data_IF_096464559457
#
_entry.id   IF_096464559457
#
_cell.length_a   1.000
_cell.length_b   1.000
_cell.length_c   1.000
_cell.angle_alpha   90.00
_cell.angle_beta   90.00
_cell.angle_gamma   90.00
#
_symmetry.space_group_name_H-M   'P 1'
#
loop_
_entity.id
_entity.type
_entity.pdbx_description
1 polymer ?
#
# COMPACT_ATOMS: atom_id res chain seq x y z
N UNK A 1 -49.87 -53.61 25.94
CA UNK A 1 -48.52 -54.07 25.31
C UNK A 1 -47.43 -52.37 25.25
N UNK A 2 -46.19 -52.41 25.20
CA UNK A 2 -45.24 -52.09 25.72
C UNK A 2 -44.55 -50.80 24.73
N UNK A 3 -44.89 -49.59 25.89
CA UNK A 3 -43.83 -48.35 24.68
C UNK A 3 -42.90 -48.50 24.28
N UNK A 4 -42.78 -48.15 22.62
CA UNK A 4 -41.89 -48.25 21.68
C UNK A 4 -40.35 -47.07 22.73
N UNK A 5 -39.39 -47.45 22.70
CA UNK A 5 -38.50 -46.58 23.37
C UNK A 5 -38.17 -45.32 22.20
N UNK A 6 -37.84 -44.01 22.89
CA UNK A 6 -37.43 -43.45 22.30
C UNK A 6 -35.97 -43.12 21.46
N UNK A 7 -35.94 -43.35 20.05
CA UNK A 7 -34.29 -42.95 19.72
C UNK A 7 -33.80 -41.74 20.16
N UNK A 8 -32.23 -41.96 20.64
CA UNK A 8 -31.69 -40.81 21.09
C UNK A 8 -30.86 -40.19 19.79
N UNK A 9 -31.67 -38.54 20.10
CA UNK A 9 -31.34 -37.53 18.59
C UNK A 9 -29.52 -38.05 19.45
N UNK A 10 -28.80 -37.78 18.40
CA UNK A 10 -27.53 -37.94 18.62
C UNK A 10 -27.33 -36.13 17.64
N UNK A 11 -27.76 -35.31 19.30
CA UNK A 11 -26.82 -34.02 18.32
C UNK A 11 -25.81 -33.71 17.84
N UNK A 12 -25.39 -33.77 17.02
CA UNK A 12 -23.65 -33.90 16.45
C UNK A 12 -23.43 -32.32 17.02
N UNK A 13 -22.47 -32.27 17.84
CA UNK A 13 -21.64 -31.08 18.62
C UNK A 13 -21.34 -30.62 17.70
N UNK A 14 -21.87 -29.11 16.70
CA UNK A 14 -21.07 -28.26 15.83
C UNK A 14 -20.01 -27.89 16.53
N UNK A 15 -18.94 -28.34 15.95
CA UNK A 15 -17.07 -28.12 16.65
C UNK A 15 -17.44 -26.41 16.19
N UNK A 16 -17.00 -25.92 17.55
CA UNK A 16 -16.58 -24.22 16.92
C UNK A 16 -15.36 -23.71 16.05
N UNK A 17 -16.31 -22.87 15.42
CA UNK A 17 -15.39 -22.52 14.05
C UNK A 17 -13.86 -22.24 14.31
N UNK A 18 -13.23 -22.31 13.60
CA UNK A 18 -11.49 -21.98 14.14
C UNK A 18 -11.40 -21.04 13.88
N UNK A 19 -10.33 -20.15 15.12
CA UNK A 19 -10.33 -18.79 15.23
C UNK A 19 -8.82 -18.31 14.95
N UNK A 20 -9.36 -17.28 13.60
CA UNK A 20 -7.46 -17.05 12.92
C UNK A 20 -7.19 -15.35 13.21
N UNK A 21 -6.02 -15.67 13.68
CA UNK A 21 -5.36 -14.19 13.93
C UNK A 21 -4.45 -14.01 13.20
N UNK A 22 -4.78 -12.41 12.85
CA UNK A 22 -3.77 -11.65 11.39
C UNK A 22 -2.61 -10.82 13.01
N UNK A 23 -1.59 -11.15 12.05
CA UNK A 23 -0.71 -10.04 12.06
C UNK A 23 -0.16 -9.70 10.55
N UNK A 24 -0.84 -8.12 10.05
CA UNK A 24 -0.01 -7.80 8.81
C UNK A 24 0.51 -6.90 8.88
N UNK A 25 1.86 -6.94 8.38
CA UNK A 25 3.27 -5.95 8.15
C UNK A 25 3.13 -5.82 6.45
N UNK A 26 3.72 -4.40 6.64
CA UNK A 26 4.18 -3.81 5.07
C UNK A 26 3.85 -2.81 4.35
N UNK A 27 2.82 -3.15 3.37
CA UNK A 27 2.17 -2.13 2.75
C UNK A 27 0.72 -2.43 2.22
N UNK A 28 0.09 -1.80 1.65
CA UNK A 28 -1.26 -1.81 0.71
C UNK A 28 -1.30 -3.02 -0.18
N UNK A 29 0.01 -3.26 -0.67
CA UNK A 29 -0.20 -4.89 -1.48
C UNK A 29 -0.56 -5.80 -0.96
N UNK A 30 0.09 -5.95 0.68
CA UNK A 30 0.48 -6.68 1.24
C UNK A 30 -1.26 -6.93 2.18
N UNK A 31 -1.09 -5.47 2.08
CA UNK A 31 -2.98 -5.10 2.91
C UNK A 31 -4.26 -5.97 2.53
N UNK A 32 -4.03 -5.98 0.72
CA UNK A 32 -4.90 -6.32 0.12
C UNK A 32 -4.89 -7.98 -0.37
N UNK A 33 -3.26 -8.59 0.18
CA UNK A 33 -2.98 -10.13 0.07
C UNK A 33 -3.98 -10.51 1.45
N UNK A 34 -3.40 -9.68 2.72
CA UNK A 34 -4.25 -10.50 3.50
C UNK A 34 -5.95 -10.14 3.31
N UNK A 35 -6.26 -9.31 2.36
CA UNK A 35 -7.83 -9.58 2.59
C UNK A 35 -8.60 -10.52 1.34
N UNK A 36 -7.49 -11.05 0.47
CA UNK A 36 -7.48 -12.09 -0.08
C UNK A 36 -8.22 -13.33 0.73
N UNK A 37 -6.86 -13.46 1.32
CA UNK A 37 -6.78 -14.62 2.63
C UNK A 37 -8.09 -14.71 2.97
N UNK A 38 -8.17 -13.53 3.88
CA UNK A 38 -9.17 -13.54 5.02
C UNK A 38 -11.09 -14.04 4.15
N UNK A 39 -11.12 -13.35 3.23
CA UNK A 39 -12.25 -13.68 2.28
C UNK A 39 -12.26 -15.07 2.09
N UNK A 40 -10.95 -15.89 1.68
CA UNK A 40 -10.71 -17.74 1.34
C UNK A 40 -11.24 -17.91 2.65
N UNK A 41 -10.60 -17.92 4.00
CA UNK A 41 -10.81 -18.20 5.29
C UNK A 41 -12.09 -18.09 5.62
N UNK A 42 -12.85 -16.95 5.43
CA UNK A 42 -14.17 -16.92 5.52
C UNK A 42 -15.02 -18.14 5.11
N UNK A 43 -14.86 -17.81 3.22
CA UNK A 43 -15.97 -19.21 2.91
C UNK A 43 -15.37 -20.65 3.04
N UNK A 44 -14.10 -21.03 3.75
CA UNK A 44 -14.07 -21.93 4.17
C UNK A 44 -14.28 -22.26 5.61
N UNK A 45 -15.26 -21.31 6.09
CA UNK A 45 -16.17 -21.66 7.72
C UNK A 45 -14.82 -21.18 8.64
N UNK A 46 -13.82 -20.42 8.49
CA UNK A 46 -12.97 -20.12 9.70
C UNK A 46 -13.28 -18.80 10.42
N UNK A 47 -13.13 -18.55 11.56
CA UNK A 47 -13.48 -17.42 12.59
C UNK A 47 -12.14 -16.17 12.13
N UNK A 48 -12.59 -15.14 11.45
CA UNK A 48 -11.51 -14.35 11.25
C UNK A 48 -11.82 -13.16 12.17
N UNK A 49 -10.93 -12.33 12.80
CA UNK A 49 -10.58 -10.80 13.13
C UNK A 49 -10.69 -11.30 14.71
N UNK A 50 -10.38 -11.95 15.22
CA UNK A 50 -10.10 -12.63 16.56
C UNK A 50 -8.51 -12.04 16.56
N UNK A 51 -8.42 -11.57 18.35
CA UNK A 51 -7.40 -10.92 18.91
C UNK A 51 -6.16 -12.41 18.59
N UNK A 52 -4.92 -12.36 18.51
CA UNK A 52 -4.27 -13.03 18.10
C UNK A 52 -3.67 -14.07 19.09
N UNK A 53 -4.08 -12.93 20.60
CA UNK A 53 -4.00 -14.34 21.46
C UNK A 53 -4.96 -14.87 22.20
N UNK A 54 -6.18 -14.51 21.23
CA UNK A 54 -7.46 -15.58 21.47
C UNK A 54 -7.70 -16.68 20.17
N UNK A 55 -6.86 -16.59 19.07
CA UNK A 55 -6.74 -17.27 17.88
C UNK A 55 -6.06 -18.96 18.06
N UNK A 56 -6.91 -19.61 17.29
CA UNK A 56 -6.58 -21.13 17.48
C UNK A 56 -5.32 -21.21 16.23
N UNK A 57 -5.00 -20.05 15.15
CA UNK A 57 -3.80 -19.85 14.48
C UNK A 57 -3.70 -18.69 13.85
N UNK A 58 -2.39 -18.36 14.00
CA UNK A 58 -2.06 -16.88 13.65
C UNK A 58 -1.45 -16.86 12.35
N UNK A 59 -1.74 -15.88 11.51
CA UNK A 59 -1.03 -15.94 10.29
C UNK A 59 -0.49 -14.59 10.19
N UNK A 60 1.02 -14.52 10.44
CA UNK A 60 1.88 -13.62 10.14
C UNK A 60 2.37 -12.90 8.63
N UNK A 61 1.67 -11.98 7.94
CA UNK A 61 1.89 -11.65 6.47
C UNK A 61 2.95 -10.76 6.60
N UNK A 62 3.67 -11.02 6.07
CA UNK A 62 5.38 -10.26 6.11
C UNK A 62 5.78 -9.33 5.01
N UNK A 63 6.41 -8.52 5.34
CA UNK A 63 7.34 -7.37 4.40
C UNK A 63 8.61 -8.23 3.99
N UNK A 64 9.42 -7.79 3.12
CA UNK A 64 10.43 -7.68 2.66
C UNK A 64 11.52 -6.53 2.37
N UNK A 65 10.98 -5.46 2.28
CA UNK A 65 10.97 -4.71 1.21
C UNK A 65 12.32 -3.59 1.47
N UNK A 66 12.65 -3.58 2.41
CA UNK A 66 14.17 -3.03 3.31
C UNK A 66 14.19 -3.50 4.51
N UNK A 67 15.49 -3.23 5.15
CA UNK A 67 15.88 -4.07 6.49
C UNK A 67 15.05 -3.72 7.52
N UNK A 68 14.55 -2.52 7.61
CA UNK A 68 13.63 -2.73 8.95
C UNK A 68 12.49 -3.59 8.87
N UNK A 69 11.91 -3.34 7.80
CA UNK A 69 10.72 -4.07 7.94
C UNK A 69 10.86 -5.58 7.50
N UNK A 70 12.67 -6.15 7.57
CA UNK A 70 12.77 -7.57 8.06
C UNK A 70 13.07 -7.55 9.54
N UNK A 71 13.55 -6.91 10.40
CA UNK A 71 13.33 -6.56 11.47
C UNK A 71 12.06 -7.13 12.45
N UNK A 72 10.96 -6.30 11.62
CA UNK A 72 9.81 -5.77 12.02
C UNK A 72 9.22 -7.40 11.76
N UNK A 73 9.21 -7.80 10.57
CA UNK A 73 8.91 -9.41 10.45
C UNK A 73 9.29 -10.25 11.03
N UNK A 74 10.61 -10.26 11.27
CA UNK A 74 11.52 -11.68 12.15
C UNK A 74 10.61 -11.50 13.35
N UNK A 75 10.24 -9.87 14.30
CA UNK A 75 10.05 -10.00 15.38
C UNK A 75 8.90 -10.21 15.78
N UNK A 76 7.78 -10.32 14.64
CA UNK A 76 6.57 -10.48 14.83
C UNK A 76 6.60 -12.23 14.49
N UNK A 77 7.16 -13.24 13.88
CA UNK A 77 7.11 -14.59 13.63
C UNK A 77 7.69 -14.77 14.68
N UNK A 78 8.86 -14.46 16.20
CA UNK A 78 9.00 -14.70 16.86
C UNK A 78 7.71 -14.67 17.91
N UNK A 79 6.88 -13.63 18.00
CA UNK A 79 6.36 -13.27 18.52
C UNK A 79 5.01 -14.35 18.79
N UNK A 80 4.92 -14.64 17.39
CA UNK A 80 3.70 -15.56 17.36
C UNK A 80 4.29 -17.18 17.82
N UNK A 81 5.46 -17.24 17.42
CA UNK A 81 5.81 -18.88 17.64
C UNK A 81 6.05 -18.76 19.51
N UNK A 82 6.32 -17.64 20.87
CA UNK A 82 5.61 -17.53 21.81
C UNK A 82 4.51 -17.83 22.32
N UNK A 83 3.76 -17.32 21.25
CA UNK A 83 1.71 -17.43 21.99
C UNK A 83 1.95 -19.15 21.60
N UNK A 84 2.21 -19.87 20.47
CA UNK A 84 2.45 -21.20 20.15
C UNK A 84 3.26 -21.88 21.75
N UNK A 85 4.43 -21.27 21.77
CA UNK A 85 5.05 -22.16 23.03
C UNK A 85 4.61 -22.07 24.18
N UNK A 86 3.51 -21.03 24.33
CA UNK A 86 2.43 -20.92 25.71
C UNK A 86 1.03 -21.56 25.94
N UNK A 87 0.64 -22.13 24.45
CA UNK A 87 0.07 -22.78 24.60
C UNK A 87 -1.46 -21.65 24.17
N UNK A 88 -1.32 -20.58 23.94
CA UNK A 88 -2.29 -19.35 23.75
C UNK A 88 -2.70 -19.88 22.00
N UNK A 89 -2.12 -20.36 21.12
CA UNK A 89 -2.22 -20.45 19.63
C UNK A 89 -1.46 -21.95 19.50
N UNK A 90 -1.85 -22.66 18.19
CA UNK A 90 -1.64 -24.18 17.68
C UNK A 90 -1.42 -24.27 17.22
N UNK A 91 -1.04 -23.07 15.95
CA UNK A 91 -0.09 -23.20 14.30
C UNK A 91 0.19 -21.57 14.73
N UNK A 92 1.20 -21.69 13.32
CA UNK A 92 1.28 -20.15 13.36
C UNK A 92 1.76 -20.78 11.69
N UNK A 93 1.51 -19.62 10.83
CA UNK A 93 1.74 -19.58 9.60
C UNK A 93 2.48 -18.47 9.13
N UNK A 94 3.26 -18.25 8.03
CA UNK A 94 4.32 -17.08 7.72
C UNK A 94 4.05 -17.04 5.96
N UNK A 95 3.41 -15.78 5.66
CA UNK A 95 2.85 -15.46 4.17
C UNK A 95 3.42 -14.48 4.32
N UNK A 96 3.68 -14.11 2.63
CA UNK A 96 4.03 -12.13 2.31
C UNK A 96 5.41 -12.10 1.42
N UNK A 97 6.08 -11.57 1.08
CA UNK A 97 7.06 -11.28 0.20
C UNK A 97 8.39 -11.75 1.36
N UNK A 98 8.22 -12.10 2.69
CA UNK A 98 9.89 -12.49 3.29
C UNK A 98 9.83 -13.84 3.25
N UNK A 99 8.20 -14.62 3.00
CA UNK A 99 8.10 -15.87 3.18
C UNK A 99 8.78 -16.45 1.51
N UNK A 100 8.53 -15.26 0.42
CA UNK A 100 8.43 -15.66 -0.26
C UNK A 100 10.23 -15.79 -0.79
N UNK A 101 10.96 -14.80 -0.45
CA UNK A 101 12.02 -14.45 -0.89
C UNK A 101 13.36 -15.59 0.39
N UNK A 102 12.81 -15.38 1.07
CA UNK A 102 13.87 -16.04 2.83
C UNK A 102 13.14 -17.26 2.95
N UNK A 103 12.66 -18.01 2.40
CA UNK A 103 12.06 -19.61 2.63
C UNK A 103 13.07 -20.43 3.91
N UNK A 104 13.43 -20.53 3.67
CA UNK A 104 14.98 -21.07 4.26
C UNK A 104 15.29 -20.80 5.35
N UNK A 105 15.44 -19.70 5.06
CA UNK A 105 16.18 -18.77 6.62
C UNK A 105 14.86 -18.75 7.28
N UNK A 106 13.85 -18.36 7.52
CA UNK A 106 13.00 -18.82 8.16
C UNK A 106 13.09 -20.19 8.81
N UNK A 107 12.54 -20.95 8.11
CA UNK A 107 12.58 -22.59 8.33
C UNK A 107 13.43 -22.85 9.33
N UNK A 108 14.60 -22.23 9.33
CA UNK A 108 16.02 -22.76 10.39
C UNK A 108 16.00 -21.44 11.62
N UNK A 109 15.82 -20.26 11.12
CA UNK A 109 15.58 -19.47 12.51
C UNK A 109 14.48 -19.68 13.38
N UNK A 110 13.16 -19.91 12.74
CA UNK A 110 11.99 -20.37 13.42
C UNK A 110 11.34 -21.91 13.39
N UNK A 111 12.09 -22.46 13.85
CA UNK A 111 11.65 -23.90 13.78
C UNK A 111 9.90 -24.36 14.20
N UNK A 112 9.26 -23.46 14.67
CA UNK A 112 8.26 -23.68 15.82
C UNK A 112 6.90 -22.98 14.55
N UNK A 113 7.53 -22.37 13.54
CA UNK A 113 6.33 -22.39 12.11
C UNK A 113 5.75 -23.54 11.88
N UNK A 114 4.71 -23.48 11.94
CA UNK A 114 3.73 -24.85 10.91
C UNK A 114 3.68 -24.54 9.60
N UNK A 115 3.71 -23.62 8.96
CA UNK A 115 3.33 -23.66 7.55
C UNK A 115 4.13 -21.94 7.03
N UNK A 116 4.85 -22.53 5.72
CA UNK A 116 5.54 -21.14 5.08
C UNK A 116 5.27 -21.05 3.76
N UNK A 117 4.53 -20.11 3.01
CA UNK A 117 3.45 -19.51 1.64
C UNK A 117 3.93 -18.16 0.88
N UNK A 118 4.04 -18.83 -0.14
CA UNK A 118 4.31 -17.57 -1.25
C UNK A 118 2.77 -16.84 -1.34
N UNK A 119 3.30 -16.10 -2.54
CA UNK A 119 2.22 -14.84 -2.37
C UNK A 119 1.66 -15.30 -3.10
N UNK A 120 1.90 -16.49 -4.04
CA UNK A 120 0.93 -17.53 -5.03
C UNK A 120 0.09 -18.39 -4.56
N UNK A 121 0.46 -18.31 -2.99
CA UNK A 121 -0.42 -19.59 -2.35
C UNK A 121 -1.61 -18.98 -1.46
N UNK A 122 -2.00 -18.00 -2.19
CA UNK A 122 -2.91 -17.04 -0.87
C UNK A 122 -4.54 -17.96 -1.07
N UNK A 123 -4.61 -18.37 -2.13
CA UNK A 123 -6.40 -19.25 -2.13
C UNK A 123 -6.27 -20.48 -1.27
N UNK A 124 -4.90 -21.05 -1.29
CA UNK A 124 -4.92 -22.55 -0.38
C UNK A 124 -4.47 -22.04 0.92
N UNK A 125 -5.13 -20.88 1.63
CA UNK A 125 -4.66 -20.67 2.92
C UNK A 125 -5.89 -21.52 4.03
N UNK A 126 -6.71 -21.40 3.17
CA UNK A 126 -7.86 -22.98 4.42
C UNK A 126 -7.27 -24.03 4.53
N UNK A 127 -6.97 -24.49 3.26
CA UNK A 127 -6.42 -25.70 3.48
C UNK A 127 -5.12 -26.35 4.35
N UNK A 128 -3.87 -24.62 3.81
CA UNK A 128 -2.65 -25.17 4.78
C UNK A 128 -3.12 -24.74 5.93
N UNK A 129 -3.88 -23.70 6.50
CA UNK A 129 -4.30 -23.76 8.01
C UNK A 129 -4.87 -24.87 8.77
N UNK A 130 -5.58 -25.93 8.24
CA UNK A 130 -6.41 -27.21 8.64
C UNK A 130 -5.03 -28.20 8.63
N UNK A 131 -4.07 -27.81 7.68
CA UNK A 131 -2.95 -28.97 8.04
C UNK A 131 -2.12 -28.68 8.87
N UNK A 132 -1.78 -26.89 9.26
CA UNK A 132 -0.76 -26.82 10.28
C UNK A 132 -1.17 -27.17 11.40
N UNK A 133 -2.78 -27.12 11.87
CA UNK A 133 -3.75 -27.44 13.13
C UNK A 133 -3.47 -28.92 13.32
N UNK A 134 -3.73 -29.86 12.15
CA UNK A 134 -3.79 -31.05 12.53
C UNK A 134 -2.60 -31.62 12.43
N UNK A 135 -1.03 -31.36 12.42
CA UNK A 135 -0.21 -31.69 12.31
C UNK A 135 0.79 -32.24 13.69
N UNK A 136 0.53 -33.13 14.37
CA UNK A 136 1.42 -33.71 15.15
C UNK A 136 2.75 -32.63 15.18
N UNK A 137 3.19 -32.48 16.26
CA UNK A 137 4.60 -31.46 16.43
C UNK A 137 6.06 -32.43 15.85
N UNK A 138 5.96 -31.81 14.46
CA UNK A 138 6.79 -32.08 13.49
C UNK A 138 7.27 -31.13 12.01
N UNK A 139 7.08 -31.46 10.75
CA UNK A 139 8.44 -30.99 9.92
C UNK A 139 7.35 -30.12 9.40
N UNK A 140 7.72 -28.77 9.15
CA UNK A 140 6.14 -28.23 9.07
C UNK A 140 5.71 -27.98 7.36
N UNK A 141 4.59 -27.39 7.25
CA UNK A 141 3.86 -27.54 5.84
C UNK A 141 4.06 -26.48 5.46
N UNK A 142 5.27 -26.83 4.23
CA UNK A 142 6.23 -25.42 3.18
C UNK A 142 5.01 -25.84 1.82
N UNK A 143 4.36 -24.71 1.97
CA UNK A 143 3.96 -24.33 0.81
C UNK A 143 4.47 -23.16 0.23
N UNK A 144 4.70 -23.09 -0.97
CA UNK A 144 5.91 -22.03 -1.77
C UNK A 144 5.56 -23.14 -2.50
N UNK A 145 4.78 -23.01 -3.80
CA UNK A 145 4.29 -23.83 -4.88
C UNK A 145 5.21 -23.63 -6.08
N UNK A 146 6.10 -22.19 -6.18
CA UNK A 146 6.80 -21.60 -7.39
C UNK A 146 8.39 -20.85 -6.65
N UNK A 147 9.42 -20.75 -7.45
CA UNK A 147 10.31 -20.11 -7.47
C UNK A 147 9.94 -18.46 -7.47
N UNK A 148 9.01 -18.64 -8.97
CA UNK A 148 8.64 -16.98 -9.24
C UNK A 148 6.86 -17.11 -9.31
N UNK A 149 6.03 -15.98 -8.48
CA UNK A 149 5.20 -15.68 -8.72
C UNK A 149 4.55 -15.32 -10.08
N UNK A 150 3.35 -16.17 -10.64
CA UNK A 150 2.68 -16.05 -11.63
C UNK A 150 0.85 -15.84 -11.92
N UNK A 151 0.26 -15.86 -10.53
CA UNK A 151 -0.79 -15.85 -10.30
C UNK A 151 -0.93 -14.49 -10.23
N UNK A 152 -2.94 -14.00 -10.02
CA UNK A 152 -2.98 -13.09 -10.10
C UNK A 152 -4.38 -13.13 -8.74
N UNK A 153 -5.07 -12.90 -8.34
CA UNK A 153 -5.80 -12.95 -6.81
C UNK A 153 -6.71 -11.41 -7.28
N UNK A 154 -7.72 -11.52 -7.36
CA UNK A 154 -8.87 -10.63 -6.71
C UNK A 154 -9.40 -11.60 -5.53
N UNK A 155 -10.12 -10.87 -4.72
CA UNK A 155 -10.89 -11.43 -3.64
C UNK A 155 -12.11 -11.50 -3.99
N UNK A 156 -12.65 -12.90 -3.66
CA UNK A 156 -13.96 -13.40 -3.81
C UNK A 156 -15.10 -12.86 -2.67
N UNK A 157 -15.00 -12.20 -2.00
CA UNK A 157 -15.62 -10.95 -1.56
C UNK A 157 -15.20 -9.24 -1.41
N UNK A 158 -14.83 -8.81 -2.61
CA UNK A 158 -14.43 -7.58 -3.12
C UNK A 158 -14.91 -6.18 -2.08
N UNK A 159 -15.76 -6.85 -1.17
CA UNK A 159 -16.17 -5.82 0.04
C UNK A 159 -15.57 -5.76 1.31
N UNK A 160 -14.92 -6.97 0.97
CA UNK A 160 -13.99 -7.06 2.37
C UNK A 160 -12.69 -6.05 2.45
N UNK A 161 -13.08 -5.20 3.41
CA UNK A 161 -12.04 -4.19 3.45
C UNK A 161 -11.46 -4.18 4.76
N UNK A 162 -9.93 -3.74 4.94
CA UNK A 162 -9.44 -4.23 6.55
C UNK A 162 -8.72 -2.57 6.56
N UNK A 163 -8.92 -1.70 5.61
CA UNK A 163 -8.41 -0.74 5.81
C UNK A 163 -8.73 0.29 7.63
N UNK A 164 -10.07 0.18 7.47
CA UNK A 164 -10.78 1.08 9.06
C UNK A 164 -11.09 2.67 8.89
N UNK A 165 -10.88 2.77 7.48
CA UNK A 165 -11.54 4.50 7.31
C UNK A 165 -12.04 4.32 6.20
N UNK A 166 -13.13 5.32 5.62
CA UNK A 166 -13.59 5.52 4.42
C UNK A 166 -12.66 5.60 2.88
N UNK A 167 -11.81 4.55 3.05
CA UNK A 167 -10.58 4.26 1.53
C UNK A 167 -10.59 3.25 1.41
N UNK A 168 -10.53 2.63 0.22
CA UNK A 168 -10.09 1.02 -0.04
C UNK A 168 -8.76 1.48 -0.77
N UNK A 169 -7.92 0.34 -0.85
CA UNK A 169 -7.10 -0.43 -1.70
C UNK A 169 -7.72 -1.09 -2.83
N UNK A 170 -7.14 -0.55 -4.16
CA UNK A 170 -7.68 -1.28 -5.07
C UNK A 170 -6.97 -1.95 -6.45
N UNK A 171 -6.15 -3.35 -6.17
CA UNK A 171 -4.63 -3.88 -6.39
C UNK A 171 -5.45 -4.11 -8.32
N UNK A 172 -4.35 -3.17 -8.87
CA UNK A 172 -5.34 -3.45 -10.55
C UNK A 172 -4.23 -4.78 -11.05
N UNK A 173 -3.25 -4.57 -10.61
CA UNK A 173 -1.75 -5.72 -10.80
C UNK A 173 -1.17 -6.09 -9.85
N UNK A 174 -0.60 -6.97 -10.14
CA UNK A 174 0.83 -7.44 -9.98
C UNK A 174 1.79 -7.80 -10.57
N UNK A 175 3.38 -7.72 -9.89
CA UNK A 175 4.82 -7.71 -10.17
C UNK A 175 4.83 -6.69 -10.74
N UNK A 176 6.37 -6.66 -11.31
CA UNK A 176 6.68 -5.34 -12.34
C UNK A 176 7.86 -5.70 -13.57
N UNK A 177 8.02 -5.10 -14.68
CA UNK A 177 8.53 -5.39 -15.70
C UNK A 177 9.92 -4.25 -15.90
N UNK A 178 9.77 -3.40 -14.88
CA UNK A 178 11.49 -2.61 -14.88
C UNK A 178 12.36 -3.52 -13.59
N UNK A 179 13.50 -3.01 -14.34
CA UNK A 179 14.85 -4.18 -13.92
C UNK A 179 15.54 -2.85 -13.25
N UNK A 180 14.71 -2.38 -12.37
CA UNK A 180 15.69 -1.36 -11.63
C UNK A 180 16.60 -2.13 -10.63
N UNK A 181 17.95 -1.60 -11.00
CA UNK A 181 18.93 -2.24 -9.96
C UNK A 181 19.36 -2.21 -8.97
N UNK A 182 18.44 -1.84 -8.25
CA UNK A 182 18.22 -1.60 -6.18
C UNK A 182 17.02 -2.36 -6.18
N UNK A 183 15.98 -2.56 -7.06
CA UNK A 183 14.70 -3.18 -6.71
C UNK A 183 14.61 -4.99 -6.74
N UNK A 184 14.29 -5.46 -5.78
CA UNK A 184 14.00 -7.37 -5.52
C UNK A 184 12.47 -7.47 -6.16
N UNK A 185 11.87 -6.50 -6.17
CA UNK A 185 10.28 -7.21 -6.71
C UNK A 185 9.95 -8.10 -7.81
N UNK A 186 10.67 -8.10 -8.80
CA UNK A 186 10.74 -8.95 -10.13
C UNK A 186 10.91 -10.28 -9.62
N UNK A 187 12.13 -10.64 -8.32
CA UNK A 187 12.35 -11.80 -7.96
C UNK A 187 11.20 -12.07 -6.66
N UNK A 188 10.64 -11.63 -6.11
CA UNK A 188 9.87 -12.01 -5.06
C UNK A 188 8.91 -11.82 -5.72
N UNK A 189 7.90 -10.72 -6.49
CA UNK A 189 6.34 -10.69 -6.91
C UNK A 189 6.49 -11.09 -8.50
N UNK A 190 7.41 -11.15 -9.44
CA UNK A 190 7.03 -11.68 -10.71
C UNK A 190 7.17 -10.52 -11.64
N UNK A 191 7.20 -10.91 -12.71
CA UNK A 191 6.77 -10.16 -13.97
C UNK A 191 5.44 -9.41 -13.85
N UNK A 192 5.21 -8.34 -14.48
CA UNK A 192 4.27 -7.65 -14.41
C UNK A 192 3.01 -8.67 -15.11
N UNK A 193 1.50 -8.42 -14.26
CA UNK A 193 0.38 -9.39 -14.57
C UNK A 193 -1.17 -8.21 -14.29
N UNK A 194 -1.68 -7.85 -15.66
CA UNK A 194 -2.62 -6.93 -15.49
C UNK A 194 -3.86 -7.48 -15.17
N UNK A 195 -4.57 -6.83 -14.02
CA UNK A 195 -6.17 -7.84 -14.13
C UNK A 195 -7.35 -6.71 -15.33
N UNK A 196 -8.34 -7.43 -15.52
CA UNK A 196 -9.11 -7.07 -16.86
C UNK A 196 -9.72 -6.35 -16.31
N UNK A 197 -10.08 -4.76 -17.25
CA UNK A 197 -10.77 -3.78 -16.59
C UNK A 197 -12.07 -3.86 -15.95
N UNK A 198 -12.89 -5.15 -16.33
CA UNK A 198 -14.04 -5.50 -16.07
C UNK A 198 -14.06 -5.97 -14.51
N UNK A 199 -13.02 -6.46 -14.10
CA UNK A 199 -13.12 -7.17 -12.68
C UNK A 199 -12.79 -6.34 -11.88
N UNK A 200 -12.17 -5.39 -12.31
CA UNK A 200 -11.88 -4.05 -11.58
C UNK A 200 -12.79 -2.94 -11.22
N UNK A 201 -13.56 -2.58 -12.22
CA UNK A 201 -14.92 -1.78 -12.25
C UNK A 201 -15.51 -2.52 -11.49
N UNK A 202 -16.00 -3.90 -11.35
CA UNK A 202 -17.00 -5.01 -10.69
C UNK A 202 -16.45 -5.08 -9.10
N UNK A 203 -15.04 -5.05 -8.49
CA UNK A 203 -14.99 -4.54 -7.51
C UNK A 203 -14.57 -3.03 -6.63
N UNK A 204 -14.70 -2.23 -7.54
CA UNK A 204 -14.80 -0.73 -7.35
C UNK A 204 -16.34 -0.79 -6.31
N UNK A 205 -17.19 -1.35 -7.86
CA UNK A 205 -18.16 -1.14 -8.01
C UNK A 205 -19.04 -1.73 -6.11
N UNK A 206 -18.55 -2.52 -6.21
CA UNK A 206 -18.88 -3.44 -4.77
C UNK A 206 -17.93 -2.94 -2.96
N UNK A 207 -16.74 -2.42 -3.48
CA UNK A 207 -16.33 -1.72 -2.36
C UNK A 207 -17.31 -0.21 -1.85
N UNK A 208 -17.81 0.37 -3.30
CA UNK A 208 -17.98 2.17 -3.22
C UNK A 208 -19.43 1.70 -2.95
N UNK A 209 -20.41 0.14 -2.90
CA UNK A 209 -21.76 -0.22 -2.16
C UNK A 209 -21.72 0.16 -1.06
N UNK A 210 -20.74 -0.39 -0.10
CA UNK A 210 -20.12 -0.48 1.49
C UNK A 210 -20.27 0.68 1.93
N UNK A 211 -20.38 1.97 1.16
CA UNK A 211 -19.86 3.13 1.72
C UNK A 211 -18.54 4.00 1.80
N UNK A 212 -17.47 3.07 0.83
CA UNK A 212 -16.29 3.90 0.84
C UNK A 212 -16.54 5.07 -0.11
N UNK A 213 -15.68 5.80 0.00
CA UNK A 213 -15.52 7.28 -0.51
C UNK A 213 -14.30 7.65 -1.12
N UNK A 214 -12.96 6.70 -1.18
CA UNK A 214 -11.97 6.78 -2.04
C UNK A 214 -11.13 5.38 -1.75
N UNK A 215 -10.76 5.27 -3.41
CA UNK A 215 -10.15 3.89 -3.95
C UNK A 215 -8.98 4.74 -4.33
N UNK A 216 -7.86 4.24 -3.73
CA UNK A 216 -6.68 4.01 -4.06
C UNK A 216 -5.72 2.64 -4.63
N UNK A 217 -5.67 3.20 -5.91
CA UNK A 217 -5.64 2.33 -7.03
C UNK A 217 -3.94 2.13 -7.43
N UNK A 218 -3.74 0.71 -6.74
CA UNK A 218 -2.02 0.06 -6.57
C UNK A 218 -1.56 -0.86 -7.48
N UNK A 219 -0.30 -1.09 -7.45
CA UNK A 219 0.09 -2.38 -8.12
C UNK A 219 1.87 -1.47 -8.10
N UNK A 220 2.61 -2.48 -8.28
CA UNK A 220 3.79 -2.04 -8.00
C UNK A 220 4.86 -0.70 -8.83
N UNK A 221 3.43 -1.01 -10.27
CA UNK A 221 3.99 -0.03 -10.99
C UNK A 221 2.52 0.58 -11.82
N UNK A 222 1.82 1.30 -11.18
CA UNK A 222 0.06 1.65 -11.87
C UNK A 222 0.45 2.21 -13.61
N UNK A 223 1.65 2.95 -13.61
CA UNK A 223 1.37 3.49 -14.89
C UNK A 223 1.82 2.48 -16.04
N UNK A 224 2.20 1.35 -16.04
CA UNK A 224 2.36 0.26 -16.97
C UNK A 224 1.44 -0.86 -16.71
N UNK A 225 0.62 -0.35 -15.92
CA UNK A 225 -1.12 -1.40 -16.26
C UNK A 225 -1.71 -1.58 -17.29
N UNK A 226 -1.73 -2.65 -18.07
CA UNK A 226 -1.82 -3.00 -19.62
C UNK A 226 -0.89 -3.13 -20.17
N UNK A 227 -0.09 -2.90 -20.09
CA UNK A 227 0.90 -3.13 -21.22
C UNK A 227 1.75 -4.41 -21.59
N UNK A 228 1.31 -5.34 -20.49
CA UNK A 228 1.02 -6.96 -20.37
C UNK A 228 0.09 -7.68 -21.47
N UNK A 229 -0.84 -6.81 -21.99
CA UNK A 229 -1.89 -7.21 -22.89
C UNK A 229 -1.70 -6.76 -23.96
N UNK A 230 -2.59 -7.50 -24.68
CA UNK A 230 -2.64 -6.95 -26.26
C UNK A 230 -3.66 -6.88 -26.48
N UNK A 231 -4.59 -6.63 -25.85
CA UNK A 231 -5.99 -6.29 -26.27
C UNK A 231 -6.23 -4.77 -26.23
N UNK A 232 -4.68 -4.17 -26.04
CA UNK A 232 -4.71 -2.48 -25.83
C UNK A 232 -5.51 -1.88 -24.54
N UNK A 233 -5.95 -2.41 -23.48
CA UNK A 233 -6.16 -2.43 -22.42
C UNK A 233 -4.96 -1.24 -21.97
N UNK A 234 -5.74 0.14 -21.00
CA UNK A 234 -4.58 1.04 -20.40
C UNK A 234 -5.23 1.61 -19.18
N UNK A 235 -4.41 2.57 -18.12
CA UNK A 235 -4.38 2.87 -16.79
C UNK A 235 -5.27 3.94 -17.48
N UNK A 236 -5.40 4.82 -18.57
CA UNK A 236 -6.28 6.06 -18.95
C UNK A 236 -7.47 5.31 -19.23
N UNK A 237 -7.58 3.82 -20.00
CA UNK A 237 -9.17 3.41 -20.18
C UNK A 237 -9.68 2.83 -19.05
N UNK A 238 -9.10 2.34 -17.82
CA UNK A 238 -9.27 1.76 -16.77
C UNK A 238 -9.77 2.92 -16.22
N UNK A 239 -9.43 4.37 -16.00
CA UNK A 239 -9.80 5.34 -15.18
C UNK A 239 -11.29 6.00 -15.73
N UNK A 240 -11.38 6.10 -17.02
CA UNK A 240 -12.56 6.81 -17.48
C UNK A 240 -13.82 5.66 -17.30
N UNK A 241 -13.55 4.39 -16.89
CA UNK A 241 -14.07 3.51 -16.66
C UNK A 241 -14.80 3.58 -15.18
N UNK A 242 -14.02 4.10 -14.42
CA UNK A 242 -14.19 4.37 -13.38
C UNK A 242 -14.48 5.40 -12.63
N UNK A 243 -14.15 6.62 -13.64
CA UNK A 243 -14.97 7.82 -13.35
C UNK A 243 -16.23 8.03 -13.79
N UNK A 244 -17.01 6.49 -14.82
CA UNK A 244 -17.84 6.50 -14.98
C UNK A 244 -19.18 6.20 -14.24
N UNK A 245 -18.32 5.55 -13.01
CA UNK A 245 -19.43 5.06 -12.03
C UNK A 245 -19.80 6.16 -11.03
N UNK A 246 -21.47 6.16 -10.67
CA UNK A 246 -21.68 7.32 -10.03
C UNK A 246 -21.73 6.82 -8.56
N UNK A 247 -22.26 8.20 -8.32
CA UNK A 247 -21.37 8.80 -6.51
C UNK A 247 -20.42 9.67 -6.27
N UNK A 248 -20.01 10.02 -5.33
CA UNK A 248 -18.83 11.12 -5.34
C UNK A 248 -18.21 10.19 -4.25
N UNK A 249 -17.19 10.25 -4.58
CA UNK A 249 -15.53 9.52 -4.67
C UNK A 249 -14.57 10.19 -5.06
N UNK A 250 -13.20 9.52 -4.33
CA UNK A 250 -12.11 9.67 -5.00
C UNK A 250 -11.24 8.38 -5.79
N UNK A 251 -10.28 8.99 -6.60
CA UNK A 251 -9.69 7.60 -6.80
C UNK A 251 -8.21 8.76 -6.77
N UNK A 252 -7.60 7.87 -6.49
CA UNK A 252 -6.04 8.13 -5.80
C UNK A 252 -5.31 7.27 -6.57
N UNK A 253 -3.82 7.46 -7.77
CA UNK A 253 -3.21 6.93 -8.16
C UNK A 253 -1.91 6.62 -7.32
N UNK A 254 -1.88 5.62 -6.59
CA UNK A 254 0.14 5.57 -5.96
C UNK A 254 0.80 4.66 -7.22
N UNK A 255 2.33 5.17 -6.40
CA UNK A 255 2.91 4.47 -7.69
C UNK A 255 3.49 4.12 -8.90
N UNK A 256 3.56 5.32 -9.29
CA UNK A 256 3.51 5.77 -11.05
C UNK A 256 5.27 5.66 -11.62
N UNK A 257 5.48 5.44 -12.51
CA UNK A 257 6.78 5.10 -12.97
C UNK A 257 6.93 6.51 -14.39
N UNK A 258 8.08 7.25 -14.02
CA UNK A 258 8.43 8.40 -14.73
C UNK A 258 8.25 8.17 -16.23
N UNK A 259 8.65 7.35 -16.84
CA UNK A 259 8.51 6.82 -18.52
C UNK A 259 7.37 6.96 -18.84
N UNK A 260 6.61 6.32 -18.04
CA UNK A 260 5.39 5.91 -18.32
C UNK A 260 3.94 6.21 -18.51
N UNK A 261 4.35 7.74 -18.00
CA UNK A 261 3.02 8.87 -17.85
C UNK A 261 3.04 9.34 -19.05
N UNK A 262 1.65 8.96 -19.95
CA UNK A 262 1.52 9.82 -21.04
C UNK A 262 0.18 10.77 -21.41
N UNK A 263 0.65 11.62 -22.36
CA UNK A 263 -0.37 12.64 -22.12
C UNK A 263 -1.90 12.40 -22.26
N UNK A 264 -2.05 10.81 -22.46
CA UNK A 264 -3.42 10.44 -22.22
C UNK A 264 -3.57 10.55 -21.04
N UNK A 265 -2.91 10.10 -20.02
CA UNK A 265 -3.09 9.84 -18.72
C UNK A 265 -3.48 11.21 -18.40
N UNK A 266 -2.52 11.94 -18.15
CA UNK A 266 -2.32 13.24 -17.79
C UNK A 266 -3.89 13.91 -17.95
N UNK A 267 -4.66 13.83 -19.19
CA UNK A 267 -5.78 14.32 -20.02
C UNK A 267 -7.30 13.84 -19.17
N UNK A 268 -6.57 12.59 -19.13
CA UNK A 268 -8.47 11.68 -18.46
C UNK A 268 -7.93 12.45 -16.82
N UNK A 269 -6.73 12.44 -16.21
CA UNK A 269 -6.81 13.04 -14.24
C UNK A 269 -7.39 14.65 -14.34
N UNK A 270 -6.80 15.24 -15.35
CA UNK A 270 -6.92 16.75 -15.77
C UNK A 270 -8.91 16.97 -15.59
N UNK A 271 -9.35 16.16 -16.38
CA UNK A 271 -10.43 16.23 -17.25
C UNK A 271 -11.79 15.43 -15.74
N UNK A 272 -11.17 14.49 -15.07
CA UNK A 272 -12.14 13.43 -14.46
C UNK A 272 -12.46 14.29 -13.11
N UNK A 273 -13.92 13.81 -12.84
CA UNK A 273 -14.51 14.55 -11.34
C UNK A 273 -13.99 13.92 -10.33
N UNK A 274 -13.74 12.45 -10.02
CA UNK A 274 -13.30 11.26 -9.02
C UNK A 274 -11.64 11.32 -8.72
N UNK A 275 -11.05 11.43 -10.11
CA UNK A 275 -9.78 11.26 -9.81
C UNK A 275 -8.99 12.57 -9.42
N UNK A 276 -8.16 11.97 -8.12
CA UNK A 276 -7.62 12.82 -7.66
C UNK A 276 -6.28 13.96 -8.64
N UNK A 277 -5.97 15.11 -8.30
CA UNK A 277 -5.10 15.91 -8.86
C UNK A 277 -3.79 15.11 -8.04
N UNK A 278 -3.38 13.91 -7.72
CA UNK A 278 -2.72 13.48 -7.24
C UNK A 278 -1.67 13.09 -7.92
N UNK A 279 -0.25 12.44 -8.07
CA UNK A 279 0.26 11.86 -8.60
C UNK A 279 1.63 11.81 -7.82
N UNK A 280 1.81 10.32 -7.14
CA UNK A 280 3.04 9.54 -6.84
C UNK A 280 3.94 9.24 -7.70
N UNK A 281 5.31 9.93 -7.99
CA UNK A 281 6.13 9.64 -8.80
C UNK A 281 7.79 8.94 -8.36
N UNK A 282 8.03 8.03 -8.01
CA UNK A 282 9.31 7.76 -7.45
C UNK A 282 10.26 8.22 -8.65
N UNK A 283 10.96 9.45 -8.75
CA UNK A 283 12.28 9.67 -9.38
C UNK A 283 13.63 8.56 -9.36
N UNK A 284 13.47 8.67 -8.02
CA UNK A 284 14.75 8.01 -7.34
C UNK A 284 16.06 8.45 -7.08
N UNK A 285 16.29 9.11 -8.66
CA UNK A 285 17.98 9.96 -8.55
C UNK A 285 17.15 11.24 -9.40
N UNK A 286 17.89 12.31 -9.43
CA UNK A 286 17.93 13.20 -10.91
C UNK A 286 19.29 13.35 -11.80
N UNK A 287 19.95 12.72 -11.21
CA UNK A 287 21.46 12.99 -11.87
C UNK A 287 21.57 11.95 -12.73
N UNK A 288 21.67 12.08 -14.26
CA UNK A 288 22.09 11.03 -15.39
C UNK A 288 22.84 9.72 -15.44
N UNK A 289 24.29 10.32 -14.78
CA UNK A 289 24.91 8.97 -14.45
C UNK A 289 24.08 7.63 -13.56
N UNK A 290 23.63 8.55 -12.40
CA UNK A 290 22.86 7.72 -11.35
C UNK A 290 21.71 7.29 -11.46
N UNK A 291 20.68 8.09 -12.42
CA UNK A 291 19.65 6.85 -13.27
C UNK A 291 20.19 5.90 -14.11
N UNK A 292 21.10 5.94 -15.03
CA UNK A 292 21.87 5.06 -15.70
C UNK A 292 22.36 3.89 -14.63
N UNK A 293 23.47 4.28 -14.03
CA UNK A 293 23.59 3.03 -12.70
C UNK A 293 22.48 2.37 -12.22
N UNK A 294 21.15 3.00 -11.80
CA UNK A 294 19.86 2.63 -11.36
C UNK A 294 19.22 1.42 -12.69
N UNK A 295 19.63 1.90 -13.76
CA UNK A 295 18.79 1.00 -14.64
C UNK A 295 17.89 1.47 -15.34
N UNK A 296 17.39 2.79 -15.32
CA UNK A 296 16.49 4.22 -15.54
C UNK A 296 16.96 4.77 -16.58
N UNK A 297 17.42 4.75 -17.07
CA UNK A 297 17.91 5.31 -18.76
C UNK A 297 16.91 5.94 -19.37
N UNK A 298 15.77 5.27 -19.57
CA UNK A 298 14.35 5.33 -20.00
C UNK A 298 13.77 6.68 -19.58
N UNK A 299 14.25 6.97 -18.01
CA UNK A 299 13.66 8.22 -17.09
C UNK A 299 14.67 8.98 -18.01
N UNK A 300 15.70 9.60 -17.93
CA UNK A 300 16.18 10.74 -18.42
C UNK A 300 15.86 12.11 -19.04
N UNK A 301 14.63 11.65 -20.14
CA UNK A 301 13.94 12.65 -20.61
C UNK A 301 12.57 13.17 -20.05
N UNK A 302 12.32 12.44 -18.97
CA UNK A 302 11.28 12.63 -18.16
C UNK A 302 11.53 13.19 -16.87
N UNK A 303 12.58 13.46 -16.39
CA UNK A 303 12.82 13.98 -14.59
C UNK A 303 12.73 15.28 -14.91
N UNK A 304 13.53 15.86 -16.02
CA UNK A 304 14.35 17.39 -15.47
C UNK A 304 12.93 18.06 -16.08
N UNK A 305 12.59 18.80 -15.12
CA UNK A 305 11.26 19.87 -15.19
C UNK A 305 9.70 19.04 -15.33
N UNK A 306 9.76 18.07 -14.60
CA UNK A 306 8.66 16.85 -14.53
C UNK A 306 8.00 17.98 -13.97
N UNK A 307 7.67 18.05 -12.54
CA UNK A 307 6.42 19.28 -11.94
C UNK A 307 6.52 20.27 -12.45
N UNK A 308 7.12 21.16 -13.12
CA UNK A 308 6.30 22.20 -14.29
C UNK A 308 5.50 21.86 -15.44
N UNK A 309 6.18 20.81 -15.86
CA UNK A 309 5.34 20.23 -16.90
C UNK A 309 4.13 19.60 -16.71
N UNK A 310 3.74 18.80 -15.60
CA UNK A 310 3.11 18.11 -14.86
C UNK A 310 1.59 18.92 -14.41
N UNK A 311 2.10 19.73 -13.65
CA UNK A 311 1.39 21.26 -12.70
C UNK A 311 0.74 21.85 -14.08
N UNK A 312 1.74 21.97 -15.41
CA UNK A 312 1.14 23.01 -16.61
C UNK A 312 -0.13 21.95 -17.12
N UNK A 313 -0.24 20.68 -17.01
CA UNK A 313 -1.17 19.98 -17.94
C UNK A 313 -2.38 19.59 -16.64
N UNK A 314 -2.03 19.65 -15.49
CA UNK A 314 -3.37 19.76 -14.41
C UNK A 314 -2.98 20.78 -13.26
N UNK A 315 -3.93 21.70 -13.50
CA UNK A 315 -3.59 22.64 -12.61
C UNK A 315 -3.95 22.58 -11.22
N UNK A 316 -3.34 22.60 -10.00
CA UNK A 316 -3.43 21.73 -9.17
C UNK A 316 -2.88 20.77 -8.18
N UNK A 317 -2.53 19.84 -9.39
CA UNK A 317 -1.67 18.95 -9.17
C UNK A 317 -0.88 18.73 -7.96
N UNK A 318 -0.67 17.83 -6.56
CA UNK A 318 -0.55 17.86 -5.39
C UNK A 318 1.00 16.60 -6.37
N UNK A 319 2.50 16.78 -6.43
CA UNK A 319 3.31 15.68 -6.67
C UNK A 319 3.76 15.22 -5.21
N UNK A 320 4.06 14.08 -5.42
CA UNK A 320 4.64 13.13 -4.73
C UNK A 320 5.58 12.83 -5.05
N UNK A 321 7.10 12.61 -4.90
CA UNK A 321 8.19 11.96 -5.26
C UNK A 321 9.19 11.11 -4.25
N UNK A 322 9.68 10.23 -4.34
CA UNK A 322 10.43 9.23 -3.67
C UNK A 322 12.34 9.26 -4.45
N UNK A 323 12.96 9.13 -3.35
CA UNK A 323 14.48 9.53 -3.90
C UNK A 323 15.57 8.46 -2.95
N UNK A 324 16.25 7.96 -3.70
CA UNK A 324 17.45 7.38 -3.12
C UNK A 324 18.36 8.19 -3.04
N UNK A 325 19.41 7.94 -2.02
CA UNK A 325 20.35 8.60 -1.51
C UNK A 325 21.37 7.57 -1.30
N UNK A 326 22.67 7.65 -1.70
CA UNK A 326 23.83 7.27 -1.55
C UNK A 326 24.12 5.61 -2.00
N UNK A 327 23.37 6.05 -3.02
CA UNK A 327 23.58 4.86 -4.45
C UNK A 327 24.81 4.41 -4.78
N UNK A 328 25.24 3.11 -4.90
CA UNK A 328 26.83 3.06 -5.45
C UNK A 328 27.21 3.59 -6.36
N UNK A 329 28.44 4.28 -6.16
CA UNK A 329 28.93 5.47 -7.00
C UNK A 329 28.41 6.88 -6.62
N UNK A 330 27.82 7.18 -5.61
CA UNK A 330 26.92 8.67 -5.91
C UNK A 330 28.07 9.39 -5.05
N UNK A 331 28.48 10.43 -6.05
CA UNK A 331 29.82 11.19 -5.48
C UNK A 331 28.41 12.85 -4.82
N UNK A 332 29.45 13.72 -4.38
CA UNK A 332 28.73 14.58 -4.10
C UNK A 332 28.40 15.71 -5.12
N UNK A 333 29.07 15.51 -6.32
CA UNK A 333 28.27 16.44 -7.17
C UNK A 333 27.09 16.03 -7.67
N UNK A 334 27.02 14.40 -7.54
CA UNK A 334 25.71 13.82 -7.54
C UNK A 334 24.59 14.38 -6.95
N UNK A 335 25.10 14.20 -5.85
CA UNK A 335 23.96 14.76 -4.37
C UNK A 335 23.68 16.47 -4.53
N UNK A 336 24.24 16.85 -5.12
CA UNK A 336 24.36 18.73 -5.03
C UNK A 336 23.49 19.05 -6.29
N UNK A 337 23.45 17.80 -6.95
CA UNK A 337 22.20 18.24 -8.48
C UNK A 337 21.34 17.86 -8.09
N UNK A 338 20.81 16.45 -6.97
CA UNK A 338 19.73 16.23 -6.52
C UNK A 338 18.94 17.32 -5.93
N UNK A 339 19.86 17.99 -4.63
CA UNK A 339 19.32 19.18 -4.13
C UNK A 339 18.84 20.17 -4.87
N UNK A 340 19.66 20.73 -5.71
CA UNK A 340 18.83 21.50 -6.46
C UNK A 340 17.55 21.09 -7.56
N UNK A 341 17.61 20.09 -7.83
CA UNK A 341 16.58 19.74 -8.34
C UNK A 341 15.53 19.02 -7.60
N UNK A 342 15.51 18.80 -6.46
CA UNK A 342 14.17 19.27 -5.45
C UNK A 342 13.68 20.95 -5.40
N UNK A 343 14.93 21.39 -4.85
CA UNK A 343 14.75 22.58 -4.86
C UNK A 343 13.77 23.85 -6.12
N UNK A 344 14.09 23.37 -7.34
CA UNK A 344 13.29 23.55 -8.53
C UNK A 344 12.30 22.75 -8.63
N UNK A 345 12.04 21.72 -8.66
CA UNK A 345 10.71 21.03 -8.93
C UNK A 345 9.80 21.09 -7.56
N UNK A 346 9.90 21.65 -6.48
CA UNK A 346 9.13 21.95 -5.60
C UNK A 346 8.01 20.79 -5.15
N UNK A 347 8.31 19.60 -5.16
CA UNK A 347 7.76 18.63 -4.62
C UNK A 347 6.46 18.98 -3.40
N UNK A 348 5.27 18.55 -3.55
CA UNK A 348 4.28 18.54 -2.58
C UNK A 348 5.01 17.56 -1.32
N UNK A 349 4.78 16.35 -1.94
CA UNK A 349 5.63 15.71 -0.95
C UNK A 349 6.83 14.64 -1.38
N UNK A 350 7.81 14.65 -0.52
CA UNK A 350 9.37 14.06 -1.24
C UNK A 350 9.76 13.08 0.01
N UNK A 351 9.98 12.00 0.53
CA UNK A 351 10.39 10.98 1.18
C UNK A 351 11.93 10.57 0.34
N UNK A 352 12.87 10.37 1.26
CA UNK A 352 14.05 10.24 0.86
C UNK A 352 14.63 9.06 1.75
N UNK A 353 15.40 8.00 1.07
CA UNK A 353 15.58 6.65 1.88
C UNK A 353 16.84 6.59 1.21
N UNK A 354 17.89 6.60 2.32
CA UNK A 354 19.36 5.89 2.28
C UNK A 354 19.50 4.57 1.37
N UNK A 355 19.76 4.29 0.85
CA UNK A 355 19.92 2.86 -0.47
C UNK A 355 20.52 1.81 0.62
N UNK A 356 19.84 0.63 0.86
CA UNK A 356 19.72 -0.60 0.83
C UNK A 356 20.70 -1.32 0.62
N UNK A 357 21.75 -2.49 0.24
CA UNK A 357 21.94 -3.05 -0.89
C UNK A 357 20.85 -4.68 -0.63
N UNK A 358 20.34 -4.94 -1.50
CA UNK A 358 19.48 -5.91 -1.47
C UNK A 358 20.01 -7.34 -2.46
N UNK A 359 20.27 -8.71 -1.95
CA UNK A 359 20.55 -9.53 -2.57
C UNK A 359 19.71 -9.89 -3.37
N UNK A 360 20.44 -10.16 -4.75
CA UNK A 360 19.73 -10.60 -6.21
C UNK A 360 19.29 -9.10 -6.99
N UNK A 361 19.63 -8.10 -6.81
CA UNK A 361 20.22 -7.46 -7.20
C UNK A 361 20.92 -6.80 -7.79
N UNK A 362 20.78 -5.69 -8.80
CA UNK A 362 22.19 -5.46 -10.00
C UNK A 362 23.25 -4.43 -8.94
N UNK A 363 22.55 -4.14 -7.91
CA UNK A 363 23.32 -2.72 -7.09
C UNK A 363 24.04 -3.54 -6.33
N UNK A 364 23.83 -4.77 -5.77
CA UNK A 364 24.10 -5.45 -4.62
C UNK A 364 25.92 -6.05 -5.05
N UNK A 365 26.18 -6.15 -6.15
CA UNK A 365 27.59 -6.41 -6.29
C UNK A 365 28.13 -5.24 -5.85
N UNK A 366 27.55 -4.02 -5.94
CA UNK A 366 28.30 -2.41 -6.17
C UNK A 366 28.03 -2.12 -4.17
N UNK A 367 27.46 -3.01 -3.81
CA UNK A 367 27.01 -2.50 -2.08
C UNK A 367 28.54 -1.94 -1.39
N UNK A 368 29.59 -2.65 -1.33
CA UNK A 368 30.90 -1.68 -0.83
C UNK A 368 31.37 -0.74 -1.23
N UNK A 369 30.72 0.06 -2.14
CA UNK A 369 30.88 1.76 -2.05
C UNK A 369 29.95 2.59 -1.88
N UNK A 370 29.00 1.92 -1.43
CA UNK A 370 27.84 1.98 -0.58
C UNK A 370 28.39 2.31 1.06
N UNK A 371 28.11 3.92 1.49
CA UNK A 371 28.72 4.14 3.01
C UNK A 371 27.56 4.94 3.53
N UNK A 372 26.82 4.01 4.50
CA UNK A 372 25.64 4.18 5.21
C UNK A 372 25.83 5.54 5.89
N UNK A 373 26.76 5.84 6.33
CA UNK A 373 26.92 7.33 7.44
C UNK A 373 27.12 8.54 6.34
N UNK A 374 27.34 8.19 5.06
CA UNK A 374 27.17 9.16 4.17
C UNK A 374 26.11 9.42 3.23
N UNK A 375 25.17 8.35 3.40
CA UNK A 375 24.36 7.87 2.69
C UNK A 375 22.76 8.64 3.71
N UNK A 376 22.65 8.50 4.95
CA UNK A 376 22.12 9.14 6.17
C UNK A 376 22.27 10.52 6.40
N UNK A 377 23.37 10.79 6.01
CA UNK A 377 23.86 12.31 6.11
C UNK A 377 22.95 12.99 4.88
N UNK A 378 23.21 12.46 3.95
CA UNK A 378 22.60 12.83 2.53
C UNK A 378 21.29 12.76 2.57
N UNK A 379 20.37 11.92 3.43
CA UNK A 379 18.98 11.65 3.45
C UNK A 379 18.87 13.00 4.26
N UNK A 380 19.12 12.90 5.39
CA UNK A 380 18.89 14.17 6.56
C UNK A 380 19.08 15.48 5.36
N UNK A 381 19.88 15.77 4.94
CA UNK A 381 20.37 17.09 4.48
C UNK A 381 18.63 17.30 3.12
N UNK A 382 18.77 16.32 2.28
CA UNK A 382 17.27 16.70 1.81
C UNK A 382 16.27 16.61 2.05
N UNK A 383 16.13 15.83 3.46
CA UNK A 383 14.85 15.96 4.35
C UNK A 383 14.56 17.71 4.68
N UNK A 384 15.68 17.69 5.45
CA UNK A 384 15.69 19.17 5.55
C UNK A 384 15.33 20.68 4.75
N UNK A 385 15.89 20.37 3.16
CA UNK A 385 15.73 21.31 2.63
C UNK A 385 13.67 20.72 1.72
N UNK A 386 13.86 19.60 2.40
CA UNK A 386 12.28 19.89 1.63
C UNK A 386 11.29 19.90 2.34
N UNK A 387 11.99 20.38 3.99
CA UNK A 387 10.72 20.64 4.78
C UNK A 387 10.77 21.88 4.67
N UNK A 388 11.55 22.78 3.99
CA UNK A 388 11.33 24.59 3.80
C UNK A 388 10.72 24.46 2.77
N UNK A 389 10.99 23.50 1.80
CA UNK A 389 9.86 23.78 0.65
C UNK A 389 8.22 23.49 0.78
N UNK A 390 8.37 22.67 1.97
CA UNK A 390 6.82 21.87 2.37
C UNK A 390 6.17 23.14 2.95
N UNK A 391 7.27 23.75 4.10
CA UNK A 391 6.39 24.89 4.66
C UNK A 391 5.94 25.91 3.70
N UNK A 392 6.65 26.22 2.71
CA UNK A 392 6.62 27.07 1.73
C UNK A 392 5.34 27.21 0.91
N UNK A 393 4.80 25.88 0.53
CA UNK A 393 3.84 25.32 0.16
C UNK A 393 2.56 25.56 0.63
N UNK A 394 2.65 24.74 1.68
CA UNK A 394 1.88 25.09 2.87
C UNK A 394 1.36 26.44 3.41
N UNK A 395 2.22 27.38 3.62
CA UNK A 395 1.90 28.97 3.85
C UNK A 395 1.11 29.20 3.08
N UNK A 396 1.12 28.97 1.65
CA UNK A 396 0.62 29.22 0.55
C UNK A 396 -1.09 28.86 0.47
N UNK A 397 -1.62 28.23 1.02
CA UNK A 397 -2.41 27.05 1.45
C UNK A 397 -3.10 27.73 2.50
N UNK A 398 -3.08 28.90 3.18
CA UNK A 398 -3.70 29.29 4.49
C UNK A 398 -4.70 30.30 3.63
N UNK A 399 -5.48 30.28 4.00
CA UNK A 399 -7.18 31.16 3.61
C UNK A 399 -7.69 30.62 2.77
N UNK A 400 -7.13 29.31 2.25
CA UNK A 400 -7.79 28.80 0.87
C UNK A 400 -8.80 27.88 1.23
N UNK A 401 -9.84 27.60 0.57
CA UNK A 401 -11.19 26.28 0.63
C UNK A 401 -10.70 25.38 0.39
N UNK A 402 -10.55 23.97 0.84
CA UNK A 402 -10.31 23.21 0.04
C UNK A 402 -11.50 22.03 0.33
N UNK A 403 -11.31 21.17 -0.37
CA UNK A 403 -12.13 19.78 -0.14
C UNK A 403 -12.06 18.69 0.83
N UNK A 404 -11.65 17.77 1.80
CA UNK A 404 -11.34 16.96 2.97
C UNK A 404 -12.77 16.14 2.93
N UNK A 405 -11.93 14.91 3.15
CA UNK A 405 -12.68 13.39 3.18
C UNK A 405 -12.79 13.54 5.09
N UNK A 406 -13.19 13.12 5.54
CA UNK A 406 -13.71 13.15 7.24
C UNK A 406 -13.37 11.83 7.39
N UNK A 407 -12.34 11.41 8.12
CA UNK A 407 -12.06 10.18 8.47
C UNK A 407 -12.21 9.23 10.07
N UNK A 408 -11.84 9.98 10.46
CA UNK A 408 -12.18 9.84 12.13
C UNK A 408 -13.23 10.92 12.96
N UNK A 409 -13.75 10.81 13.96
CA UNK A 409 -14.62 11.50 14.73
C UNK A 409 -13.38 12.26 15.99
N UNK A 410 -13.83 13.61 16.24
CA UNK A 410 -12.81 14.12 17.13
C UNK A 410 -12.62 13.12 18.63
N UNK A 411 -11.10 13.03 18.68
CA UNK A 411 -10.84 13.11 20.10
C UNK A 411 -11.01 13.68 21.26
N UNK A 412 -10.01 14.55 22.15
CA UNK A 412 -10.01 15.35 23.20
C UNK A 412 -10.16 16.28 23.08
N UNK A 413 -9.47 16.82 21.90
CA UNK A 413 -9.02 17.98 20.87
C UNK A 413 -10.53 19.16 20.16
N UNK A 414 -11.62 18.46 20.34
CA UNK A 414 -12.51 18.86 19.58
C UNK A 414 -12.31 18.46 17.94
N UNK A 415 -11.31 18.13 17.17
CA UNK A 415 -11.16 18.54 15.62
C UNK A 415 -11.12 16.85 15.41
N UNK A 416 -11.90 17.18 13.62
CA UNK A 416 -12.00 15.52 13.50
C UNK A 416 -10.70 15.76 12.65
N UNK A 417 -10.53 14.15 12.40
CA UNK A 417 -9.68 13.95 11.18
C UNK A 417 -9.77 13.84 10.10
N UNK A 418 -9.06 14.29 8.67
CA UNK A 418 -9.54 14.05 7.31
C UNK A 418 -8.27 14.22 6.55
N UNK A 419 -8.45 13.92 5.27
CA UNK A 419 -7.54 14.26 4.31
C UNK A 419 -7.98 14.84 2.74
N UNK A 420 -7.08 15.90 2.65
CA UNK A 420 -7.52 16.46 1.26
C UNK A 420 -7.23 16.17 0.12
N UNK A 421 -7.68 15.98 -1.20
CA UNK A 421 -7.43 15.25 -2.41
C UNK A 421 -5.68 15.17 -2.46
N UNK A 422 -4.93 16.46 -2.37
CA UNK A 422 -3.33 16.05 -1.75
C UNK A 422 -2.38 15.34 -0.48
N UNK A 423 -3.56 14.45 0.20
CA UNK A 423 -2.82 13.78 1.20
C UNK A 423 -3.77 12.37 0.72
N UNK A 424 -2.50 11.53 0.68
CA UNK A 424 -2.48 10.04 0.66
C UNK A 424 -3.16 9.14 2.20
N UNK A 425 -3.70 8.16 2.28
CA UNK A 425 -4.25 7.55 3.93
C UNK A 425 -2.71 7.04 4.05
N UNK A 426 -2.81 5.95 5.08
CA UNK A 426 -1.92 5.16 5.80
C UNK A 426 -0.46 6.06 6.54
N UNK A 427 -0.67 7.53 6.41
CA UNK A 427 0.53 8.25 7.27
C UNK A 427 1.62 8.36 5.70
N UNK A 428 1.00 7.99 5.30
CA UNK A 428 2.22 8.28 4.02
C UNK A 428 2.49 9.74 3.63
N UNK A 429 1.14 10.85 4.07
CA UNK A 429 1.38 12.21 3.36
C UNK A 429 0.64 12.51 5.03
N UNK A 430 1.07 14.12 5.23
CA UNK A 430 -0.17 14.36 6.51
C UNK A 430 -1.30 14.90 6.63
N UNK A 431 -1.92 14.99 7.65
CA UNK A 431 -3.33 14.73 8.45
C UNK A 431 -4.00 16.40 7.69
N UNK A 432 -5.18 16.55 7.88
CA UNK A 432 -6.02 17.78 8.28
C UNK A 432 -6.76 17.90 9.56
N UNK A 433 -7.01 18.26 10.50
CA UNK A 433 -7.54 18.70 11.28
C UNK A 433 -8.33 19.56 11.34
N UNK A 434 -9.82 19.03 11.20
CA UNK A 434 -10.93 20.12 10.90
C UNK A 434 -11.74 20.36 12.11
N UNK A 435 -11.83 21.87 12.99
CA UNK A 435 -12.97 22.30 13.93
C UNK A 435 -13.98 22.49 13.22
N UNK A 436 -14.88 22.95 14.16
CA UNK A 436 -16.11 23.42 14.12
C UNK A 436 -17.27 22.24 13.20
N UNK A 437 -17.32 21.02 12.86
CA UNK A 437 -17.72 20.21 11.92
C UNK A 437 -19.12 19.60 12.83
N UNK A 438 -20.34 19.80 11.82
CA UNK A 438 -21.36 19.48 12.36
C UNK A 438 -21.37 17.91 12.77
N UNK A 439 -22.00 17.68 14.10
CA UNK A 439 -22.60 16.41 14.93
C UNK A 439 -23.39 15.36 14.57
N UNK A 440 -24.09 16.05 13.00
CA UNK A 440 -24.35 14.88 12.29
C UNK A 440 -23.31 14.46 11.42
N UNK A 441 -22.18 14.79 11.02
CA UNK A 441 -21.22 14.15 9.68
C UNK A 441 -20.75 12.97 10.68
N UNK A 442 -20.14 12.14 9.49
CA UNK A 442 -19.96 10.74 9.94
C UNK A 442 -18.86 10.32 8.90
N UNK A 443 -17.89 9.41 9.12
CA UNK A 443 -17.13 9.66 8.60
C UNK A 443 -17.53 9.19 7.07
N UNK A 444 -16.16 9.37 6.14
CA UNK A 444 -16.76 9.52 4.78
C UNK A 444 -17.63 10.73 4.10
N UNK A 445 -18.41 11.37 4.76
CA UNK A 445 -18.48 12.62 4.59
C UNK A 445 -17.53 13.54 3.74
N UNK A 446 -18.00 14.05 2.81
CA UNK A 446 -16.67 15.26 2.42
C UNK A 446 -17.12 16.60 2.88
N UNK A 447 -16.16 17.52 3.26
CA UNK A 447 -16.79 18.58 3.92
C UNK A 447 -15.88 20.04 3.22
N UNK A 448 -16.05 20.96 2.67
CA UNK A 448 -15.55 22.27 2.66
C UNK A 448 -15.21 22.76 3.53
N UNK A 449 -13.46 23.15 3.75
CA UNK A 449 -13.22 23.51 4.82
C UNK A 449 -11.97 25.04 4.73
N UNK A 450 -12.00 25.97 5.38
CA UNK A 450 -10.61 26.78 5.40
C UNK A 450 -9.65 26.76 5.81
N UNK A 451 -8.58 26.63 5.11
CA UNK A 451 -7.01 26.30 5.45
C UNK A 451 -7.04 27.49 6.58
N UNK A 452 -6.90 27.56 7.95
CA UNK A 452 -6.51 28.59 8.90
C UNK A 452 -5.20 28.09 9.39
N UNK A 453 -4.18 27.31 8.90
CA UNK A 453 -2.67 27.33 9.26
C UNK A 453 -2.68 25.32 8.84
N UNK A 454 -0.79 25.19 9.27
CA UNK A 454 -0.63 24.27 9.14
C UNK A 454 0.30 24.14 10.11
N UNK A 455 1.02 22.77 10.91
CA UNK A 455 2.35 22.46 11.23
C UNK A 455 3.00 21.46 11.03
N UNK A 456 4.24 21.02 10.37
CA UNK A 456 5.02 20.12 10.38
C UNK A 456 4.45 20.20 8.95
N UNK A 457 4.23 18.81 8.86
CA UNK A 457 2.86 18.33 7.22
C UNK A 457 1.68 18.49 7.61
N UNK A 458 1.01 18.94 8.42
CA UNK A 458 -0.11 18.56 8.70
C UNK A 458 -1.49 19.72 8.43
N UNK A 459 -2.11 20.05 8.18
CA UNK A 459 -3.17 21.19 7.97
C UNK A 459 -4.19 21.38 9.31
N UNK A 460 -4.35 22.54 9.54
CA UNK A 460 -5.39 22.76 9.96
C UNK A 460 -6.60 23.80 9.62
N UNK A 461 -7.58 23.32 9.93
CA UNK A 461 -8.81 23.71 9.22
C UNK A 461 -10.73 24.18 9.58
N UNK A 462 -10.74 25.05 9.49
CA UNK A 462 -12.39 25.01 10.40
C UNK A 462 -13.44 25.19 8.94
N UNK A 463 -14.26 24.28 9.54
CA UNK A 463 -15.73 23.51 8.40
C UNK A 463 -16.31 25.00 7.67
N UNK A 464 -16.30 25.14 6.75
CA UNK A 464 -17.14 26.28 5.95
C UNK A 464 -18.75 25.37 6.08
N UNK A 465 -19.69 26.28 6.44
CA UNK A 465 -21.05 25.67 6.38
C UNK A 465 -21.41 26.24 5.34
N UNK A 466 -22.39 25.58 4.07
CA UNK A 466 -22.62 26.41 2.90
C UNK A 466 -23.87 27.02 3.22
N UNK A 467 -23.97 28.62 3.81
CA UNK A 467 -24.86 29.13 4.25
C UNK A 467 -24.57 30.28 3.23
N UNK A 468 -25.41 29.57 1.90
CA UNK A 468 -25.47 30.34 0.96
C UNK A 468 -25.82 29.69 -0.49
N UNK A 469 -26.80 28.93 -0.50
CA UNK A 469 -27.49 28.32 -1.79
C UNK A 469 -28.73 29.13 -1.62
N UNK A 470 -29.17 30.43 -1.70
CA UNK A 470 -30.73 31.34 -1.53
C UNK A 470 -31.62 30.53 -2.85
N UNK A 471 -32.06 30.25 -2.73
CA UNK A 471 -33.62 29.65 -3.03
C UNK A 471 -33.35 29.14 -4.80
#
# INVERSE_FOLDING_TARGET
MPKKPRSPSSAATARAPIAIGFVSLGCSKNLVDLQVMAAELHQGGFDIGVEVDEADAVIVNTCAFIEDAREEAVSAILGACELKKNGRCKAVVVSGCLSQRYRERILKACPDVDAVIGVDDLRRIPEIVSKALDHPRGEPVVAVSSDLPTHLFASKIPAMVLTGGPYAYLKIAEGCQHVCAFCAIPGIRGKLRSRTIDDVVAEAKAILAEGIRELDIIAQDVTSYGSDLKDGTSLAKLLRRLDALKGDFWIRLLYGYPAMVTDELLDVIASSRHVCRYLDIPVQHSHPDILRAMHRADTLKHVPGMASRLRARIPGLTLRTTCLVGFPGETQAHFDHLLEYAGREKFDHLGAFAFSPEEGTGAFARREEADDIVAENRRRKLMRRQARIVKSLLDAKVGTVTRVLLEAPPEEDGRWEGRTEGQAPDDIDGVTYVAGVPASARPGDFADVEITGHGDYDLFAEWRSMSGASS
#
